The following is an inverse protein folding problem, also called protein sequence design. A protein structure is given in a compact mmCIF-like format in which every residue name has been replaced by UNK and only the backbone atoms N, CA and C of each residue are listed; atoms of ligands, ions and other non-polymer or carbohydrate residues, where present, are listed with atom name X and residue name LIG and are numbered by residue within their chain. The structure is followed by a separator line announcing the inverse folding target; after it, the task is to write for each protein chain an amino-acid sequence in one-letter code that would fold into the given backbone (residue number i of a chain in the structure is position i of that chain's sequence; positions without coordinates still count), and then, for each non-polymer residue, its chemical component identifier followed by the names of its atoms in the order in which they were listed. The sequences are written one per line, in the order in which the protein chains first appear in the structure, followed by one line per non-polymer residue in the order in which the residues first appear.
data_IF_654403988885
#
_entry.id   IF_654403988885
#
_cell.length_a   1.000
_cell.length_b   1.000
_cell.length_c   1.000
_cell.angle_alpha   90.00
_cell.angle_beta   90.00
_cell.angle_gamma   90.00
#
_symmetry.space_group_name_H-M   'P 1'
#
loop_
_entity.id
_entity.type
_entity.pdbx_description
1 polymer ?
#
# COMPACT_ATOMS: atom_id res chain seq x y z
N UNK A 1 3.50 -21.24 -20.11
CA UNK A 1 4.99 -20.78 -20.56
C UNK A 1 5.59 -19.76 -20.49
N UNK A 2 5.68 -18.71 -19.63
CA UNK A 2 6.00 -17.18 -19.39
C UNK A 2 6.74 -16.86 -18.05
N UNK A 3 7.24 -18.17 -17.46
CA UNK A 3 8.22 -17.73 -16.53
C UNK A 3 9.49 -17.54 -16.93
N UNK A 4 9.55 -16.12 -16.99
CA UNK A 4 11.12 -15.27 -17.53
C UNK A 4 10.64 -14.18 -17.90
N UNK A 5 9.55 -13.86 -18.15
CA UNK A 5 9.42 -12.19 -18.66
C UNK A 5 8.88 -11.32 -17.82
N UNK A 6 9.75 -10.10 -18.20
CA UNK A 6 9.20 -8.90 -16.83
C UNK A 6 8.03 -8.33 -16.81
N UNK A 7 7.49 -8.59 -16.15
CA UNK A 7 5.83 -7.58 -16.35
C UNK A 7 5.99 -6.11 -16.36
N UNK A 8 6.83 -5.46 -15.94
CA UNK A 8 6.96 -3.98 -16.11
C UNK A 8 7.22 -3.54 -17.77
N UNK A 9 7.87 -4.16 -18.57
CA UNK A 9 9.03 -3.72 -19.53
C UNK A 9 8.40 -4.84 -20.95
N UNK A 10 8.04 -6.68 -20.62
CA UNK A 10 7.86 -7.28 -21.38
C UNK A 10 9.26 -8.20 -21.63
N UNK A 11 10.38 -7.35 -21.12
CA UNK A 11 11.51 -8.12 -21.33
C UNK A 11 12.22 -9.32 -21.04
N UNK A 12 13.10 -10.00 -21.56
CA UNK A 12 13.44 -11.51 -20.92
C UNK A 12 14.31 -10.87 -19.08
N UNK A 13 13.87 -12.19 -18.78
CA UNK A 13 14.69 -11.92 -17.04
C UNK A 13 15.84 -12.55 -17.43
N UNK A 14 16.45 -11.71 -16.74
CA UNK A 14 18.47 -12.29 -17.04
C UNK A 14 18.51 -12.53 -15.31
N UNK A 15 18.81 -14.03 -14.70
CA UNK A 15 19.10 -14.30 -13.62
C UNK A 15 20.35 -13.39 -12.85
N UNK A 16 21.35 -13.76 -13.69
CA UNK A 16 22.47 -12.86 -13.00
C UNK A 16 22.40 -11.47 -12.86
N UNK A 17 22.13 -11.03 -13.93
CA UNK A 17 22.17 -9.49 -13.56
C UNK A 17 20.66 -8.92 -12.70
N UNK A 18 19.79 -9.83 -12.66
CA UNK A 18 18.88 -9.31 -11.92
C UNK A 18 19.37 -9.78 -10.02
N UNK A 19 20.28 -10.75 -9.97
CA UNK A 19 20.55 -11.03 -8.33
C UNK A 19 21.93 -9.79 -7.83
N UNK A 20 22.72 -9.14 -8.83
CA UNK A 20 23.11 -8.27 -8.51
C UNK A 20 22.16 -6.31 -8.17
N UNK A 21 21.16 -6.66 -8.76
CA UNK A 21 20.36 -5.85 -8.45
C UNK A 21 19.64 -5.94 -7.21
N UNK A 22 19.45 -7.37 -6.91
CA UNK A 22 18.80 -7.42 -6.19
C UNK A 22 19.18 -7.20 -4.74
N UNK A 23 20.34 -7.92 -4.63
CA UNK A 23 21.42 -7.40 -3.57
C UNK A 23 21.47 -6.16 -2.99
N UNK A 24 21.67 -4.85 -3.94
CA UNK A 24 21.97 -3.55 -3.84
C UNK A 24 20.62 -3.01 -3.32
N UNK A 25 19.73 -3.39 -4.07
CA UNK A 25 18.28 -2.78 -3.19
C UNK A 25 18.01 -3.21 -1.61
N UNK A 26 18.19 -5.06 -1.97
CA UNK A 26 18.07 -5.40 -0.58
C UNK A 26 19.00 -4.50 0.25
N UNK A 27 20.31 -4.29 0.45
CA UNK A 27 20.77 -3.43 1.27
C UNK A 27 20.40 -1.88 1.30
N UNK A 28 19.76 -1.26 0.05
CA UNK A 28 19.35 -0.06 0.49
C UNK A 28 17.83 -0.14 1.47
N UNK A 29 17.00 -1.19 1.26
CA UNK A 29 15.77 -1.16 1.89
C UNK A 29 15.82 -2.09 3.02
N UNK A 30 16.97 -2.49 3.78
CA UNK A 30 16.69 -3.37 5.01
C UNK A 30 18.10 -3.10 5.90
N UNK A 31 17.67 -3.29 7.15
CA UNK A 31 19.09 -3.37 7.62
C UNK A 31 19.37 -4.78 8.43
N UNK A 32 20.59 -4.95 8.80
CA UNK A 32 21.28 -6.63 9.08
C UNK A 32 20.04 -7.89 9.34
N UNK A 33 18.98 -7.54 10.28
CA UNK A 33 17.93 -8.44 10.22
C UNK A 33 16.67 -8.75 9.49
N UNK A 34 16.64 -7.41 8.39
CA UNK A 34 15.62 -7.59 7.51
C UNK A 34 16.29 -8.29 5.99
N UNK A 35 17.67 -7.66 5.78
CA UNK A 35 18.07 -8.42 4.38
C UNK A 35 18.15 -9.28 3.98
N UNK A 36 18.53 -11.12 4.42
CA UNK A 36 18.24 -12.13 4.08
C UNK A 36 16.77 -12.23 3.31
N UNK A 37 15.41 -11.21 4.54
CA UNK A 37 14.16 -11.51 3.72
C UNK A 37 13.74 -10.74 2.54
N UNK A 38 14.16 -9.47 2.58
CA UNK A 38 13.87 -8.35 1.49
C UNK A 38 14.88 -8.81 0.28
N UNK A 39 16.03 -9.42 0.41
CA UNK A 39 17.21 -9.94 -0.51
C UNK A 39 15.84 -10.74 -1.57
N UNK A 40 15.88 -12.02 -0.74
CA UNK A 40 15.06 -13.42 -1.47
C UNK A 40 13.52 -12.61 -2.20
N UNK A 41 13.25 -11.79 -1.26
CA UNK A 41 11.95 -11.13 -2.19
C UNK A 41 12.15 -10.34 -3.00
N UNK A 42 13.00 -10.09 -3.54
CA UNK A 42 13.40 -9.11 -4.57
C UNK A 42 14.40 -10.12 -5.62
N UNK A 43 14.50 -11.20 -5.18
CA UNK A 43 15.05 -11.99 -6.15
C UNK A 43 13.91 -12.57 -6.53
N UNK A 44 13.08 -13.11 -5.97
CA UNK A 44 12.10 -13.78 -6.33
C UNK A 44 10.51 -13.11 -7.18
N UNK A 45 11.13 -11.84 -7.22
CA UNK A 45 9.96 -10.53 -8.25
C UNK A 45 9.94 -10.66 -9.62
N UNK A 46 8.56 -10.96 -10.02
CA UNK A 46 8.34 -10.77 -11.78
C UNK A 46 9.17 -9.69 -12.44
N UNK A 47 10.07 -8.83 -11.98
CA UNK A 47 11.10 -8.06 -13.31
C UNK A 47 12.60 -8.43 -13.44
N UNK A 48 13.01 -8.09 -14.70
CA UNK A 48 13.88 -8.02 -14.84
C UNK A 48 15.28 -7.07 -13.96
N UNK A 49 16.31 -7.36 -14.21
CA UNK A 49 17.29 -6.30 -13.08
C UNK A 49 17.21 -4.38 -13.48
N UNK A 50 16.83 -4.36 -14.88
CA UNK A 50 16.90 -2.98 -15.29
C UNK A 50 15.44 -2.44 -14.32
N UNK A 51 14.07 -3.09 -14.68
CA UNK A 51 13.13 -2.47 -14.10
C UNK A 51 12.95 -2.48 -12.67
N UNK A 52 13.81 -3.24 -11.96
CA UNK A 52 13.85 -3.06 -10.59
C UNK A 52 15.04 -2.42 -9.82
N UNK A 53 16.14 -2.11 -11.03
CA UNK A 53 17.04 -0.53 -10.60
C UNK A 53 16.20 0.42 -10.71
N UNK A 54 14.95 0.78 -11.64
CA UNK A 54 14.74 2.06 -12.50
C UNK A 54 13.12 1.99 -11.42
N UNK A 55 13.03 1.23 -9.61
CA UNK A 55 11.54 1.19 -9.19
C UNK A 55 12.19 2.91 -8.49
N UNK A 56 11.30 3.47 -8.39
CA UNK A 56 11.06 4.96 -7.63
C UNK A 56 10.91 5.06 -6.02
N UNK A 57 11.88 3.87 -5.47
CA UNK A 57 12.22 3.74 -3.82
C UNK A 57 11.80 4.92 -3.02
N UNK A 58 11.07 4.76 -2.29
CA UNK A 58 11.21 5.96 -1.63
C UNK A 58 12.33 5.87 -0.25
N UNK A 59 13.02 7.22 -0.17
CA UNK A 59 13.72 7.27 0.74
C UNK A 59 13.85 6.94 2.10
N UNK A 60 14.68 6.54 3.36
CA UNK A 60 14.76 6.63 5.09
C UNK A 60 13.91 7.95 5.14
N UNK A 61 13.93 8.90 4.62
CA UNK A 61 13.52 10.41 5.69
C UNK A 61 12.16 10.81 4.75
N UNK A 62 11.48 10.25 5.72
CA UNK A 62 10.02 10.32 5.37
C UNK A 62 9.12 10.91 6.47
N UNK A 63 7.38 11.10 6.00
CA UNK A 63 6.70 11.45 7.14
C UNK A 63 6.37 10.36 8.08
N UNK A 64 6.29 10.85 9.02
CA UNK A 64 6.02 9.93 10.01
C UNK A 64 4.59 9.37 10.06
N UNK A 65 3.66 10.17 9.99
CA UNK A 65 2.48 9.64 9.35
C UNK A 65 1.77 9.48 8.19
N UNK A 66 2.40 9.79 6.89
CA UNK A 66 1.97 9.84 5.96
C UNK A 66 2.66 9.46 4.43
N UNK A 67 4.47 8.89 5.25
CA UNK A 67 4.80 8.43 4.73
C UNK A 67 5.57 9.32 3.06
N UNK A 68 5.40 10.24 2.80
CA UNK A 68 5.92 11.28 2.28
C UNK A 68 7.55 11.33 2.24
N UNK A 69 8.23 11.29 1.32
CA UNK A 69 9.33 11.23 1.05
C UNK A 69 9.77 12.89 1.37
N UNK A 70 11.19 13.38 2.07
CA UNK A 70 11.39 14.81 2.22
C UNK A 70 12.12 15.19 1.24
N UNK A 71 12.67 14.45 0.03
CA UNK A 71 13.06 15.01 -0.85
C UNK A 71 12.63 16.20 -1.85
N UNK A 72 11.19 16.32 -1.67
CA UNK A 72 9.80 16.96 -2.70
C UNK A 72 9.42 17.82 -1.72
N UNK A 73 9.66 18.49 -0.64
CA UNK A 73 9.58 19.04 -0.07
C UNK A 73 9.95 19.77 0.97
N UNK A 74 10.90 20.78 1.33
CA UNK A 74 11.05 21.74 2.56
C UNK A 74 10.43 21.60 3.51
N UNK A 75 10.90 21.23 4.82
CA UNK A 75 10.10 20.87 6.38
C UNK A 75 9.44 19.79 6.21
N UNK A 76 9.86 18.58 6.71
CA UNK A 76 9.89 17.61 7.76
C UNK A 76 10.01 18.76 9.06
N UNK A 77 9.06 18.76 10.20
CA UNK A 77 9.41 19.59 11.15
C UNK A 77 10.63 18.61 11.97
N UNK A 78 10.94 19.51 13.40
CA UNK A 78 11.66 18.82 14.41
C UNK A 78 10.63 17.51 14.86
N UNK A 79 9.78 17.74 14.97
CA UNK A 79 8.53 16.55 15.09
C UNK A 79 8.37 15.30 13.84
N UNK A 80 9.38 15.60 12.81
CA UNK A 80 9.32 13.85 11.44
C UNK A 80 7.73 14.11 11.01
N UNK A 81 7.10 15.12 10.86
CA UNK A 81 5.88 15.47 10.13
C UNK A 81 6.31 16.29 9.00
N UNK A 82 5.22 16.44 7.93
CA UNK A 82 5.54 17.11 6.99
C UNK A 82 4.33 17.90 6.67
N UNK A 83 4.15 19.13 6.76
CA UNK A 83 3.43 20.25 6.76
C UNK A 83 1.50 19.74 6.53
N UNK A 84 1.64 19.32 5.78
CA UNK A 84 0.03 18.73 5.50
C UNK A 84 -0.85 17.70 5.88
N UNK A 85 0.67 16.86 7.04
CA UNK A 85 0.11 16.24 8.47
C UNK A 85 -0.01 17.06 9.90
N UNK A 86 0.74 17.86 9.88
CA UNK A 86 0.81 19.47 11.09
C UNK A 86 -0.63 19.32 10.93
N UNK A 87 -0.64 20.56 9.57
CA UNK A 87 -2.30 21.32 10.19
C UNK A 87 -3.62 20.13 9.14
N UNK A 88 -3.40 18.67 9.82
CA UNK A 88 -3.89 18.20 9.23
C UNK A 88 -5.12 18.05 10.74
N UNK A 89 -6.38 17.85 10.15
CA UNK A 89 -7.44 18.08 11.88
C UNK A 89 -7.76 16.66 11.65
N UNK A 90 -7.52 15.31 10.77
CA UNK A 90 -8.45 14.43 11.04
C UNK A 90 -7.49 13.48 12.17
N UNK A 91 -7.10 14.22 13.76
CA UNK A 91 -6.33 13.65 14.76
C UNK A 91 -6.66 12.22 14.97
N UNK A 92 -5.05 11.63 14.48
CA UNK A 92 -4.30 10.53 14.42
C UNK A 92 -5.32 8.83 13.95
N UNK A 93 -5.93 8.96 13.29
CA UNK A 93 -7.15 8.33 12.85
C UNK A 93 -6.36 7.30 12.21
N UNK A 94 -5.58 7.37 11.55
CA UNK A 94 -4.40 6.51 10.99
C UNK A 94 -3.48 6.69 11.44
N UNK A 95 -2.96 5.95 12.63
CA UNK A 95 -1.49 5.60 12.99
C UNK A 95 -0.43 6.27 11.93
N UNK A 96 0.00 5.38 10.85
CA UNK A 96 0.96 5.55 10.16
C UNK A 96 0.72 4.87 8.63
N UNK A 97 1.08 5.56 7.38
CA UNK A 97 0.98 4.70 6.18
C UNK A 97 2.57 4.95 5.90
N UNK A 98 2.47 3.65 5.56
CA UNK A 98 3.83 3.72 4.83
C UNK A 98 3.77 3.28 3.36
N UNK A 99 4.48 2.85 2.21
CA UNK A 99 4.76 2.85 0.97
C UNK A 99 6.04 2.46 0.60
N UNK A 100 6.54 1.59 -0.64
CA UNK A 100 7.76 1.50 -0.93
C UNK A 100 8.18 2.31 -2.13
N UNK A 101 6.97 2.82 -2.88
CA UNK A 101 7.16 3.41 -4.25
C UNK A 101 6.88 4.78 -4.21
N UNK A 102 7.39 5.91 -4.77
CA UNK A 102 6.44 6.91 -5.49
C UNK A 102 5.67 6.95 -6.62
N UNK A 103 4.69 7.80 -6.68
CA UNK A 103 3.68 7.75 -7.62
C UNK A 103 4.10 8.32 -8.69
N UNK A 104 4.79 7.88 -9.93
CA UNK A 104 5.77 8.55 -11.19
C UNK A 104 4.82 8.33 -12.26
N UNK A 105 5.00 8.92 -13.44
CA UNK A 105 4.21 9.05 -14.57
C UNK A 105 3.98 7.53 -15.06
N UNK A 106 5.10 6.90 -15.17
CA UNK A 106 5.22 5.26 -15.73
C UNK A 106 4.47 4.30 -14.62
N UNK A 107 4.04 4.70 -13.47
CA UNK A 107 3.59 3.97 -12.32
C UNK A 107 1.95 3.58 -12.62
N UNK A 108 1.68 4.64 -13.06
CA UNK A 108 0.02 4.84 -13.73
C UNK A 108 -0.57 4.01 -14.60
N UNK A 109 0.13 3.61 -15.71
CA UNK A 109 0.00 2.77 -16.47
C UNK A 109 -0.01 1.15 -16.16
N UNK A 110 1.30 1.01 -15.71
CA UNK A 110 1.24 -0.31 -14.94
C UNK A 110 0.30 -1.09 -13.96
N UNK A 111 -0.01 0.25 -13.14
CA UNK A 111 -1.21 0.07 -12.19
C UNK A 111 -2.76 0.36 -12.52
N UNK A 112 -2.39 0.91 -14.16
CA UNK A 112 -3.91 0.29 -14.96
C UNK A 112 -3.86 -0.32 -15.16
N UNK A 113 -2.91 -1.49 -15.97
CA UNK A 113 -2.99 -2.78 -16.45
C UNK A 113 -3.71 -3.78 -15.34
N UNK A 114 -3.06 -3.63 -14.08
CA UNK A 114 -3.86 -4.52 -13.00
C UNK A 114 -4.91 -4.44 -12.63
N UNK A 115 -5.76 -2.71 -12.59
CA UNK A 115 -6.83 -2.80 -12.35
C UNK A 115 -7.75 -3.20 -12.74
N UNK A 116 -7.52 -3.54 -14.29
CA UNK A 116 -8.69 -3.80 -15.18
C UNK A 116 -8.68 -5.00 -16.64
N UNK A 117 -7.04 -5.76 -15.85
CA UNK A 117 -6.54 -7.40 -16.47
C UNK A 117 -6.92 -8.50 -15.57
N UNK A 118 -6.46 -7.95 -14.08
CA UNK A 118 -6.43 -8.79 -12.99
C UNK A 118 -5.13 -10.04 -13.14
N UNK A 119 -3.93 -9.16 -13.97
CA UNK A 119 -2.66 -10.21 -14.42
C UNK A 119 -2.42 -11.04 -12.78
N UNK A 120 -2.59 -11.88 -12.71
CA UNK A 120 -1.57 -12.88 -11.50
C UNK A 120 -0.50 -12.31 -10.90
N UNK A 121 0.37 -12.54 -11.82
CA UNK A 121 2.50 -11.74 -12.22
C UNK A 121 1.86 -10.33 -11.93
N UNK A 122 0.89 -9.45 -11.80
CA UNK A 122 1.35 -8.40 -11.32
C UNK A 122 0.63 -8.23 -9.83
N UNK A 123 -0.25 -9.06 -9.66
CA UNK A 123 -0.69 -9.40 -8.16
C UNK A 123 0.38 -9.86 -7.41
N UNK A 124 1.41 -10.95 -7.86
CA UNK A 124 2.71 -11.14 -7.45
C UNK A 124 3.53 -10.09 -7.23
N UNK A 125 3.94 -9.43 -8.08
CA UNK A 125 4.99 -8.41 -8.54
C UNK A 125 4.29 -7.24 -7.06
N UNK A 126 3.15 -6.40 -7.26
CA UNK A 126 2.88 -6.05 -5.93
C UNK A 126 2.60 -6.10 -4.42
N UNK A 127 2.24 -7.81 -4.78
CA UNK A 127 2.04 -8.05 -3.48
C UNK A 127 3.51 -8.42 -2.65
N UNK A 128 4.63 -8.53 -3.26
CA UNK A 128 6.26 -8.56 -3.13
C UNK A 128 6.57 -7.24 -2.41
N UNK A 129 6.49 -6.53 -3.24
CA UNK A 129 6.70 -5.19 -2.74
C UNK A 129 5.79 -4.58 -1.77
N UNK A 130 4.48 -5.03 -1.17
CA UNK A 130 3.93 -4.73 0.20
C UNK A 130 4.62 -5.61 0.95
N UNK A 131 4.81 -6.73 0.91
CA UNK A 131 5.52 -7.81 1.52
C UNK A 131 7.18 -7.01 2.14
N UNK A 132 7.89 -7.06 1.14
CA UNK A 132 8.99 -6.12 1.09
C UNK A 132 9.00 -4.43 2.61
N UNK A 133 7.80 -3.56 2.27
CA UNK A 133 7.47 -2.87 2.64
C UNK A 133 6.85 -3.00 4.30
N UNK A 134 6.53 -4.46 4.23
CA UNK A 134 6.51 -4.76 5.57
C UNK A 134 7.69 -5.21 6.58
N UNK A 135 8.48 -5.68 5.86
CA UNK A 135 10.20 -6.33 6.45
C UNK A 135 10.64 -4.83 6.91
N UNK A 136 10.29 -4.15 5.97
CA UNK A 136 11.26 -2.37 5.90
C UNK A 136 10.62 -1.73 7.14
N UNK A 137 9.32 -1.60 7.50
CA UNK A 137 9.06 -0.94 8.81
C UNK A 137 7.89 -1.04 9.18
N UNK A 138 7.26 -2.58 9.57
CA UNK A 138 6.70 -3.21 10.29
C UNK A 138 7.10 -4.91 11.00
N UNK A 139 7.98 -5.07 10.24
CA UNK A 139 8.81 -6.69 10.78
C UNK A 139 8.63 -7.05 12.44
N UNK A 140 8.50 -5.93 13.11
CA UNK A 140 8.26 -6.23 14.65
C UNK A 140 7.09 -6.07 15.05
N UNK A 141 5.99 -5.65 14.05
CA UNK A 141 4.31 -5.61 14.47
C UNK A 141 3.77 -6.47 14.29
N UNK A 142 2.93 -7.01 15.68
CA UNK A 142 1.62 -7.61 15.84
C UNK A 142 0.53 -7.30 14.72
N UNK A 143 -0.23 -7.58 13.73
CA UNK A 143 -1.14 -7.01 13.14
C UNK A 143 -2.06 -8.77 13.44
N UNK A 144 -3.49 -8.03 14.39
CA UNK A 144 -4.42 -9.21 14.53
C UNK A 144 -5.14 -9.17 13.05
N UNK A 145 -5.23 -8.69 12.02
CA UNK A 145 -5.47 -8.85 10.46
C UNK A 145 -5.41 -8.08 9.85
N UNK A 146 -5.26 -8.04 8.00
CA UNK A 146 -5.08 -7.54 7.56
C UNK A 146 -6.66 -7.10 7.06
N UNK A 147 -7.43 -5.89 6.44
CA UNK A 147 -8.22 -5.15 5.69
C UNK A 147 -7.98 -4.50 4.78
N UNK A 148 -9.03 -4.59 3.50
CA UNK A 148 -8.69 -3.71 2.79
C UNK A 148 -9.93 -2.61 1.93
N UNK A 149 -9.08 -1.76 1.61
CA UNK A 149 -10.40 -0.88 1.03
C UNK A 149 -11.40 -1.43 -0.40
N UNK A 150 -12.52 -1.53 -0.04
CA UNK A 150 -13.60 -1.97 -0.53
C UNK A 150 -14.00 -1.24 -2.20
N UNK A 151 -14.30 -1.48 -2.88
CA UNK A 151 -14.85 -1.30 -3.93
C UNK A 151 -16.34 -0.89 -3.93
N UNK A 152 -16.72 -0.04 -4.66
CA UNK A 152 -18.39 0.15 -4.62
C UNK A 152 -18.77 -1.10 -5.65
N UNK A 153 -19.88 -1.66 -5.44
CA UNK A 153 -20.66 -2.75 -6.13
C UNK A 153 -20.77 -2.67 -7.26
N UNK A 154 -21.18 -1.32 -7.82
CA UNK A 154 -21.14 -1.50 -9.07
C UNK A 154 -19.68 -1.33 -9.84
N UNK A 155 -18.61 -0.59 -9.13
CA UNK A 155 -17.63 -0.79 -10.00
C UNK A 155 -16.70 -2.44 -10.21
N UNK A 156 -16.85 -3.14 -8.81
CA UNK A 156 -16.99 -4.78 -8.43
C UNK A 156 -17.50 -5.29 -9.43
N UNK A 157 -18.59 -5.15 -10.39
CA UNK A 157 -19.52 -5.60 -11.16
C UNK A 157 -18.59 -4.76 -12.27
N UNK A 158 -18.50 -3.86 -12.56
CA UNK A 158 -17.58 -3.39 -13.71
C UNK A 158 -16.20 -3.99 -14.14
N UNK A 159 -15.65 -4.36 -13.20
CA UNK A 159 -13.65 -4.89 -13.42
C UNK A 159 -13.93 -6.47 -13.36
N UNK A 160 -15.26 -6.99 -11.99
CA UNK A 160 -14.65 -8.73 -11.66
C UNK A 160 -14.19 -8.85 -10.76
N UNK A 161 -13.37 -7.92 -10.27
CA UNK A 161 -12.47 -8.26 -8.92
C UNK A 161 -12.24 -7.00 -8.32
N UNK A 162 -11.84 -7.31 -7.23
CA UNK A 162 -11.18 -5.58 -6.18
C UNK A 162 -9.43 -6.36 -6.01
N UNK A 163 -8.67 -5.34 -6.74
CA UNK A 163 -7.44 -5.34 -7.23
C UNK A 163 -6.34 -5.93 -5.95
N UNK A 164 -6.86 -4.65 -4.74
CA UNK A 164 -5.99 -4.49 -3.66
C UNK A 164 -6.98 -6.14 -2.54
N UNK A 165 -7.96 -6.78 -2.90
CA UNK A 165 -8.03 -8.09 -2.35
C UNK A 165 -7.33 -9.12 -2.66
N UNK A 166 -6.95 -8.92 -3.93
CA UNK A 166 -5.72 -10.27 -4.52
C UNK A 166 -4.28 -9.50 -3.66
N UNK A 167 -4.18 -8.46 -4.14
CA UNK A 167 -2.81 -7.81 -2.97
C UNK A 167 -2.66 -8.22 -1.59
N UNK A 168 -3.56 -8.08 -0.52
CA UNK A 168 -3.85 -8.72 0.75
C UNK A 168 -3.62 -9.98 0.89
N UNK A 169 -4.51 -11.22 0.06
CA UNK A 169 -4.43 -11.99 0.01
C UNK A 169 -2.55 -12.89 -0.42
N UNK A 170 -2.41 -12.18 -1.35
CA UNK A 170 -0.71 -12.66 -1.17
C UNK A 170 0.27 -12.10 -0.19
N UNK A 171 -0.17 -10.81 0.46
CA UNK A 171 0.71 -10.14 1.09
C UNK A 171 -0.02 -11.35 2.74
N UNK A 172 -1.25 -11.57 3.35
CA UNK A 172 -1.16 -12.17 4.07
C UNK A 172 -0.97 -13.52 4.21
N UNK A 173 -0.61 -14.31 2.73
CA UNK A 173 -0.45 -15.70 3.13
C UNK A 173 1.37 -15.38 3.08
N UNK A 174 2.11 -14.20 2.75
CA UNK A 174 3.60 -14.42 2.52
C UNK A 174 3.95 -14.04 4.28
N UNK A 175 3.18 -13.31 4.94
CA UNK A 175 3.57 -13.10 5.99
C UNK A 175 2.74 -13.19 7.25
N UNK A 176 1.89 -14.10 6.92
CA UNK A 176 0.94 -15.44 7.70
C UNK A 176 0.06 -14.56 8.91
N UNK A 177 -0.64 -13.26 8.20
CA UNK A 177 -1.94 -12.44 8.75
C UNK A 177 -2.87 -12.67 8.31
N UNK A 178 -3.96 -12.79 8.90
CA UNK A 178 -5.49 -13.44 8.38
C UNK A 178 -5.65 -12.06 7.70
N UNK A 179 -6.69 -12.40 6.29
CA UNK A 179 -7.17 -10.80 5.35
C UNK A 179 -8.73 -11.63 6.17
N UNK A 180 -8.67 -10.05 6.37
CA UNK A 180 -10.91 -9.82 6.97
C UNK A 180 -11.58 -9.00 5.89
N UNK A 181 -12.34 -9.14 5.52
CA UNK A 181 -13.61 -8.12 4.76
C UNK A 181 -14.21 -7.19 6.23
N UNK A 182 -13.52 -6.16 7.02
CA UNK A 182 -14.01 -5.59 7.75
C UNK A 182 -14.90 -4.47 7.38
N UNK A 183 -14.62 -3.94 6.14
CA UNK A 183 -15.69 -2.94 5.47
C UNK A 183 -16.20 -2.36 4.16
N UNK A 184 -17.28 -2.40 3.89
CA UNK A 184 -17.88 -2.53 3.00
C UNK A 184 -18.12 -0.82 2.11
N UNK A 185 -18.67 -0.91 0.91
CA UNK A 185 -18.24 0.91 0.01
C UNK A 185 -19.55 0.60 0.26
N UNK A 186 -20.13 1.83 0.44
CA UNK A 186 -22.28 2.54 0.72
C UNK A 186 -22.15 3.16 -0.19
N UNK A 187 -21.20 4.12 -0.73
CA UNK A 187 -21.38 5.25 -1.76
C UNK A 187 -20.36 5.00 -2.77
N UNK A 188 -21.24 5.05 -4.42
CA UNK A 188 -20.01 5.52 -5.25
C UNK A 188 -19.90 7.29 -5.52
N UNK A 189 -18.56 7.28 -5.81
CA UNK A 189 -18.18 8.35 -5.54
C UNK A 189 -17.58 8.73 -6.43
N UNK A 190 -16.84 9.54 -7.50
CA UNK A 190 -15.95 10.08 -8.63
C UNK A 190 -14.95 9.96 -8.02
N UNK A 191 -13.98 9.75 -9.44
CA UNK A 191 -12.59 9.31 -8.99
C UNK A 191 -11.76 10.12 -8.21
N UNK A 192 -10.94 10.05 -6.87
CA UNK A 192 -10.81 11.22 -6.23
C UNK A 192 -9.42 11.90 -6.96
N UNK A 193 -8.57 11.37 -8.17
CA UNK A 193 -7.96 11.88 -8.86
C UNK A 193 -8.59 13.17 -9.94
N UNK A 194 -9.53 13.14 -10.47
CA UNK A 194 -10.52 14.07 -10.95
C UNK A 194 -10.92 15.39 -10.34
N UNK A 195 -11.20 15.37 -9.04
CA UNK A 195 -11.22 16.19 -7.91
C UNK A 195 -10.11 17.06 -7.50
N UNK A 196 -10.60 18.50 -7.52
CA UNK A 196 -9.82 19.37 -7.31
C UNK A 196 -9.45 20.00 -5.64
N UNK A 197 -8.43 19.74 -4.92
CA UNK A 197 -8.00 19.83 -4.16
C UNK A 197 -8.45 18.88 -2.67
N UNK A 198 -7.71 18.96 -1.37
CA UNK A 198 -7.39 18.30 -0.50
C UNK A 198 -8.96 18.03 -0.19
N UNK A 199 -9.79 19.17 0.54
CA UNK A 199 -11.12 19.48 0.94
C UNK A 199 -11.91 18.96 0.21
N UNK A 200 -12.34 18.59 -0.79
CA UNK A 200 -13.58 18.24 -2.17
C UNK A 200 -13.13 16.63 -2.18
N UNK A 201 -11.70 16.00 -1.77
CA UNK A 201 -11.49 14.61 -1.56
C UNK A 201 -11.98 13.90 -0.36
N UNK A 202 -11.86 14.70 0.93
CA UNK A 202 -12.17 14.64 2.12
C UNK A 202 -13.42 14.38 2.69
N UNK A 203 -14.33 15.40 1.45
CA UNK A 203 -15.30 15.20 1.92
C UNK A 203 -16.45 14.11 0.75
N UNK A 204 -15.82 13.60 -0.53
CA UNK A 204 -16.22 13.02 -0.94
C UNK A 204 -16.37 11.27 -0.16
N UNK A 205 -15.29 11.43 -0.14
CA UNK A 205 -15.54 9.92 1.32
C UNK A 205 -15.71 10.06 2.23
N UNK A 206 -16.67 11.27 2.85
CA UNK A 206 -17.12 11.00 4.33
C UNK A 206 -17.99 9.91 4.22
N UNK A 207 -18.29 8.89 5.11
CA UNK A 207 -19.40 8.20 5.12
C UNK A 207 -19.66 7.02 4.23
N UNK A 208 -18.23 7.19 3.63
CA UNK A 208 -18.35 6.03 2.25
C UNK A 208 -18.45 4.73 2.49
N UNK A 209 -17.99 4.38 3.69
CA UNK A 209 -17.87 3.12 4.09
C UNK A 209 -18.57 2.71 5.22
N UNK A 210 -18.80 1.46 5.58
CA UNK A 210 -19.88 1.38 6.43
C UNK A 210 -18.70 -0.45 7.34
N UNK A 211 -18.88 -0.19 8.15
CA UNK A 211 -18.72 -1.97 9.05
C UNK A 211 -19.09 -3.28 8.53
N UNK A 212 -18.58 -4.04 7.70
CA UNK A 212 -18.78 -5.50 7.43
C UNK A 212 -19.05 -6.27 8.34
N UNK A 213 -20.28 -7.58 8.46
CA UNK A 213 -20.79 -8.12 9.60
C UNK A 213 -19.54 -9.18 10.52
N UNK A 214 -18.32 -8.99 10.43
CA UNK A 214 -17.35 -9.61 10.44
C UNK A 214 -17.19 -9.14 12.22
N UNK A 215 -17.26 -10.24 13.06
CA UNK A 215 -16.48 -9.47 14.60
C UNK A 215 -14.91 -10.26 14.80
N UNK A 216 -13.99 -8.87 15.14
CA UNK A 216 -13.00 -9.25 15.77
C UNK A 216 -12.73 -8.54 16.92
N UNK A 217 -11.63 -8.54 17.78
CA UNK A 217 -11.27 -8.02 19.01
C UNK A 217 -11.49 -6.73 19.17
N UNK A 218 -11.90 -6.00 19.82
CA UNK A 218 -12.30 -4.38 20.16
C UNK A 218 -10.38 -4.38 20.52
N UNK A 219 -9.67 -4.35 20.78
CA UNK A 219 -8.20 -4.13 20.83
C UNK A 219 -7.37 -5.29 19.97
N UNK A 220 -7.59 -4.43 18.60
CA UNK A 220 -6.97 -4.54 17.74
C UNK A 220 -5.85 -3.69 16.98
N UNK A 221 -4.87 -4.22 16.67
CA UNK A 221 -3.91 -3.68 15.17
C UNK A 221 -3.93 -3.92 14.31
N UNK A 222 -4.86 -3.18 13.65
CA UNK A 222 -5.31 -3.47 11.67
C UNK A 222 -4.37 -2.92 11.02
N UNK A 223 -4.19 -3.64 10.07
CA UNK A 223 -3.41 -3.20 8.47
C UNK A 223 -4.24 -3.39 7.32
N UNK A 224 -4.81 -1.73 7.14
CA UNK A 224 -5.85 -1.60 5.76
C UNK A 224 -4.83 -1.25 4.45
N UNK A 225 -5.23 -1.53 3.48
CA UNK A 225 -4.41 -1.70 2.10
C UNK A 225 -5.12 -1.40 1.23
N UNK A 226 -4.20 -0.42 0.86
CA UNK A 226 -4.72 0.18 -0.72
C UNK A 226 -3.93 0.65 -1.32
N UNK A 227 -3.93 0.82 -2.63
CA UNK A 227 -3.19 0.85 -3.88
C UNK A 227 -2.01 2.23 -3.88
N UNK A 228 -2.47 3.33 -4.04
CA UNK A 228 -2.19 4.44 -3.82
C UNK A 228 -2.91 5.71 -2.62
N UNK A 229 -1.74 6.01 -1.84
CA UNK A 229 -1.69 7.16 -1.10
C UNK A 229 -1.39 8.61 -1.63
N UNK A 230 -2.57 9.39 -1.76
CA UNK A 230 -3.03 10.75 -2.15
C UNK A 230 -2.85 11.54 -1.44
N UNK A 231 -3.82 12.02 -0.92
CA UNK A 231 -3.93 12.73 0.54
C UNK A 231 -4.60 12.50 1.56
N UNK A 232 -5.08 10.93 1.46
CA UNK A 232 -5.37 9.88 2.64
C UNK A 232 -6.74 9.90 3.17
N UNK A 233 -7.46 10.54 2.15
CA UNK A 233 -8.67 10.66 2.40
C UNK A 233 -9.67 9.19 2.21
N UNK A 234 -9.39 8.36 1.33
CA UNK A 234 -9.78 6.93 1.48
C UNK A 234 -9.80 6.20 2.48
N UNK A 235 -8.58 6.26 3.10
CA UNK A 235 -7.54 5.42 4.44
C UNK A 235 -7.96 5.81 5.57
N UNK A 236 -8.29 7.16 5.86
CA UNK A 236 -8.50 7.85 6.57
C UNK A 236 -10.64 7.47 7.04
N UNK A 237 -10.96 7.56 5.88
CA UNK A 237 -12.48 7.22 5.96
C UNK A 237 -12.94 5.84 6.55
N UNK A 238 -12.04 4.87 6.05
CA UNK A 238 -12.03 3.72 6.32
C UNK A 238 -11.33 3.31 7.85
N UNK A 239 -10.54 3.96 8.12
CA UNK A 239 -9.92 3.88 9.67
C UNK A 239 -11.32 4.55 10.66
N UNK A 240 -11.85 5.51 10.28
CA UNK A 240 -12.51 6.12 11.32
C UNK A 240 -13.93 5.30 11.67
N UNK A 241 -14.53 4.69 10.33
CA UNK A 241 -15.09 3.57 10.28
C UNK A 241 -14.89 1.99 11.00
N UNK A 242 -13.70 1.86 11.13
CA UNK A 242 -13.05 0.62 11.82
C UNK A 242 -13.19 0.86 13.31
N UNK A 243 -12.67 2.48 13.49
CA UNK A 243 -12.36 2.90 14.98
C UNK A 243 -13.54 3.15 15.67
N UNK A 244 -14.70 3.53 15.09
CA UNK A 244 -16.28 3.69 15.41
C UNK A 244 -16.39 2.19 15.94
N UNK A 245 -16.74 1.38 15.01
CA UNK A 245 -16.88 0.39 15.41
C UNK A 245 -15.92 -0.71 16.95
N UNK A 246 -14.95 -0.37 16.66
CA UNK A 246 -13.93 -1.27 17.82
C UNK A 246 -13.37 -0.92 18.53
N UNK A 247 -13.59 0.62 18.70
CA UNK A 247 -13.34 1.48 19.96
C UNK A 247 -11.95 2.27 19.88
N UNK A 248 -11.57 2.95 20.49
CA UNK A 248 -10.57 3.91 20.77
C UNK A 248 -9.09 3.22 20.85
N UNK A 249 -9.51 2.03 21.32
CA UNK A 249 -8.24 1.41 21.56
C UNK A 249 -7.46 0.69 20.42
N UNK A 250 -8.23 0.25 19.39
CA UNK A 250 -7.85 -0.13 17.59
C UNK A 250 -7.01 1.14 17.24
N UNK A 251 -5.43 0.24 16.77
CA UNK A 251 -4.84 0.87 16.22
C UNK A 251 -5.07 0.38 14.79
N UNK A 252 -5.07 1.44 13.84
CA UNK A 252 -4.87 1.18 12.25
C UNK A 252 -4.07 1.71 11.79
N UNK A 253 -3.17 0.88 10.93
CA UNK A 253 -1.78 1.47 10.31
C UNK A 253 -2.42 1.04 8.99
N UNK A 254 -1.08 1.72 7.72
CA UNK A 254 -1.97 1.38 6.69
C UNK A 254 -0.58 1.08 5.91
N UNK A 255 -0.77 -0.06 4.13
CA UNK A 255 0.52 0.04 3.65
C UNK A 255 -0.46 0.57 2.08
N UNK A 256 0.14 1.20 1.70
CA UNK A 256 0.11 1.32 -0.13
C UNK A 256 1.27 1.34 -0.85
N UNK A 257 0.83 0.90 -2.33
CA UNK A 257 2.06 0.35 -3.07
C UNK A 257 2.86 1.96 -3.65
N UNK A 258 2.13 3.12 -3.77
CA UNK A 258 2.57 4.34 -3.86
C UNK A 258 2.01 5.34 -3.33
N UNK A 259 3.11 6.37 -2.64
CA UNK A 259 3.08 7.68 -2.62
C UNK A 259 2.93 8.74 -3.00
#
# INVERSE_FOLDING_TARGET
MTSGMCVRCGGRIIALQKETVAREKGRQLSDQMSYPVIYRMLKGIVVCGVCLDALPLIGHDICQRCGRDRKWQASIGSEGLCRDCVHGEDGQILVANRSLLRYEKGEKDLLGLFKYRGDERLASYYGTLLAVTVQRYYRSMGFTCITTVPLHPQRLRERGFNQVDLLARHLGAAIKIPVRSLLRRTKDTPKLSKQRGRVSRQESMREAFAWGEQSIPSASTVLLIDDIYTTGATLRSCARTIREHLGPSCEIYSLTIYR
#
